data_IF_778992414076
#
_entry.id   IF_778992414076
#
_cell.length_a   1.000
_cell.length_b   1.000
_cell.length_c   1.000
_cell.angle_alpha   90.00
_cell.angle_beta   90.00
_cell.angle_gamma   90.00
#
_symmetry.space_group_name_H-M   'P 1'
#
loop_
_entity.id
_entity.type
_entity.pdbx_description
1 polymer ?
#
# COMPACT_ATOMS: atom_id res chain seq x y z
N UNK A 1 -0.79 20.39 4.64
CA UNK A 1 0.79 19.99 4.73
C UNK A 1 1.95 19.39 4.04
N UNK A 2 2.19 19.37 4.05
CA UNK A 2 3.61 18.54 3.11
C UNK A 2 4.03 17.44 4.20
N UNK A 3 3.87 15.98 3.86
CA UNK A 3 4.49 14.98 4.55
C UNK A 3 5.73 14.57 3.65
N UNK A 4 6.67 14.28 4.49
CA UNK A 4 7.67 13.93 3.56
C UNK A 4 8.31 12.76 4.44
N UNK A 5 9.27 11.28 3.75
CA UNK A 5 9.13 10.05 3.77
C UNK A 5 8.37 9.32 3.38
N UNK A 6 8.49 8.07 3.91
CA UNK A 6 7.84 6.96 3.03
C UNK A 6 6.97 6.08 4.09
N UNK A 7 5.75 5.19 3.45
CA UNK A 7 5.40 4.16 4.14
C UNK A 7 5.52 3.09 3.45
N UNK A 8 5.54 1.49 4.30
CA UNK A 8 5.94 1.10 3.57
C UNK A 8 4.75 -0.16 3.83
N UNK A 9 4.06 -1.06 3.12
CA UNK A 9 2.80 -1.50 3.30
C UNK A 9 3.33 -2.76 2.72
N UNK A 10 2.10 -3.51 3.29
CA UNK A 10 2.53 -5.06 2.53
C UNK A 10 0.70 -5.75 2.38
N UNK A 11 0.59 -6.70 1.92
CA UNK A 11 -0.86 -7.03 1.81
C UNK A 11 -0.57 -8.28 0.34
N UNK A 12 -1.82 -8.77 0.33
CA UNK A 12 -1.69 -9.70 -0.37
C UNK A 12 -2.89 -9.62 -1.42
N UNK A 13 -2.64 -10.46 -2.85
CA UNK A 13 -3.49 -10.08 -3.74
C UNK A 13 -4.11 -11.37 -3.61
N UNK A 14 -5.50 -11.28 -4.50
CA UNK A 14 -5.98 -12.55 -4.40
C UNK A 14 -6.31 -12.62 -6.09
N UNK A 15 -6.87 -14.00 -6.82
CA UNK A 15 -6.89 -14.67 -8.09
C UNK A 15 -7.14 -13.04 -9.10
N UNK A 16 -8.06 -12.52 -8.61
CA UNK A 16 -8.67 -11.09 -9.57
C UNK A 16 -7.40 -10.20 -9.42
N UNK A 17 -6.40 -9.98 -8.67
CA UNK A 17 -5.72 -9.12 -9.07
C UNK A 17 -5.60 -7.90 -7.94
N UNK A 18 -6.54 -8.03 -7.45
CA UNK A 18 -7.15 -6.92 -6.11
C UNK A 18 -6.43 -7.06 -4.74
N UNK A 19 -5.78 -5.97 -3.90
CA UNK A 19 -5.62 -5.94 -2.75
C UNK A 19 -6.01 -6.66 -2.00
N UNK A 20 -5.84 -7.39 -0.78
CA UNK A 20 -6.45 -7.24 0.11
C UNK A 20 -5.49 -7.40 1.21
N UNK A 21 -6.18 -7.80 3.03
CA UNK A 21 -5.47 -8.03 3.79
C UNK A 21 -3.99 -7.06 3.98
N UNK A 22 -4.19 -5.46 4.02
CA UNK A 22 -3.22 -4.61 3.84
C UNK A 22 -2.96 -4.19 5.03
N UNK A 23 -1.61 -4.12 5.40
CA UNK A 23 -1.20 -3.80 6.17
C UNK A 23 0.04 -3.03 6.49
N UNK A 24 0.54 -1.86 7.35
CA UNK A 24 1.42 -1.13 7.49
C UNK A 24 2.69 -1.55 8.09
N UNK A 25 3.82 -1.61 7.50
CA UNK A 25 4.63 -2.31 7.97
C UNK A 25 5.39 -0.79 8.66
N UNK A 26 5.75 -0.31 7.88
CA UNK A 26 6.40 0.93 8.01
C UNK A 26 5.32 2.66 8.09
N UNK A 27 5.02 2.64 9.30
CA UNK A 27 4.23 4.31 9.26
C UNK A 27 4.96 5.54 9.11
N UNK A 28 4.56 6.44 8.46
CA UNK A 28 4.86 7.52 8.65
C UNK A 28 3.85 8.90 9.16
N UNK A 29 2.93 9.05 9.17
CA UNK A 29 1.82 9.62 9.91
C UNK A 29 0.15 9.14 9.26
N UNK A 30 -1.01 9.59 9.90
CA UNK A 30 -2.10 8.63 10.17
C UNK A 30 -2.94 9.38 8.42
N UNK A 31 -2.40 10.32 8.20
CA UNK A 31 -2.80 10.88 6.76
C UNK A 31 -1.78 10.40 5.69
N UNK A 32 -0.48 10.34 6.16
CA UNK A 32 0.55 9.16 4.79
C UNK A 32 0.05 7.60 4.70
N UNK A 33 -0.30 7.40 5.62
CA UNK A 33 -0.84 5.90 5.99
C UNK A 33 -2.13 5.74 4.86
N UNK A 34 -2.88 6.63 5.18
CA UNK A 34 -4.45 6.48 4.83
C UNK A 34 -4.58 6.68 2.92
N UNK A 35 -3.55 7.62 2.84
CA UNK A 35 -3.31 8.01 1.44
C UNK A 35 -2.61 6.84 1.06
N UNK A 36 -1.26 6.15 1.18
CA UNK A 36 -0.97 4.84 0.83
C UNK A 36 -1.69 3.69 0.84
N UNK A 37 -2.78 3.35 1.58
CA UNK A 37 -3.68 2.39 1.48
C UNK A 37 -4.69 3.05 0.48
N UNK A 38 -5.48 4.09 0.28
CA UNK A 38 -6.39 4.50 -0.40
C UNK A 38 -4.97 4.00 -2.52
N UNK A 39 -4.01 4.79 -2.05
CA UNK A 39 -3.40 4.21 -3.71
C UNK A 39 -3.73 3.12 -4.18
N UNK A 40 -3.33 2.45 -3.05
CA UNK A 40 -3.34 0.82 -3.39
C UNK A 40 -4.34 0.02 -3.48
N UNK A 41 -5.40 0.52 -3.18
CA UNK A 41 -7.10 -0.31 -3.45
C UNK A 41 -7.28 0.41 -4.59
N UNK A 42 -6.56 1.61 -5.04
CA UNK A 42 -7.35 2.21 -6.42
C UNK A 42 -6.24 2.23 -7.40
N UNK A 43 -5.34 2.03 -7.24
CA UNK A 43 -3.84 1.61 -8.14
C UNK A 43 -4.88 0.18 -9.28
N UNK A 44 -3.81 -0.02 -10.15
CA UNK A 44 -3.80 -1.37 -10.99
C UNK A 44 -4.29 -2.33 -10.55
N UNK A 45 -4.66 -3.20 -11.28
CA UNK A 45 -4.59 -4.82 -10.74
C UNK A 45 -3.26 -5.07 -10.59
N UNK A 46 -3.06 -6.15 -9.49
CA UNK A 46 -1.83 -6.51 -8.99
C UNK A 46 -1.66 -7.71 -10.09
N UNK A 47 -0.25 -8.32 -10.19
CA UNK A 47 -0.05 -9.81 -11.06
C UNK A 47 0.55 -10.88 -9.93
N UNK A 48 0.22 -10.79 -8.71
CA UNK A 48 1.06 -11.71 -8.25
C UNK A 48 0.33 -13.03 -7.32
N UNK A 49 -1.08 -12.90 -7.11
CA UNK A 49 -1.46 -14.00 -7.44
C UNK A 49 -1.16 -14.67 -6.01
N UNK A 50 -1.83 -14.53 -4.74
CA UNK A 50 -1.97 -15.33 -3.16
C UNK A 50 -0.56 -14.96 -2.73
N UNK A 51 0.67 -13.91 -3.37
CA UNK A 51 1.79 -14.24 -2.54
C UNK A 51 1.78 -12.44 -1.86
N UNK A 52 2.21 -12.87 -0.98
CA UNK A 52 2.87 -11.34 0.20
C UNK A 52 3.43 -10.40 -0.78
N UNK A 53 2.36 -9.33 -0.96
CA UNK A 53 3.86 -8.47 -1.84
C UNK A 53 4.26 -6.91 -0.83
N UNK A 54 4.91 -5.94 -1.05
CA UNK A 54 5.67 -5.29 -0.14
C UNK A 54 5.27 -3.88 -1.20
N UNK A 55 5.14 -2.93 -0.89
CA UNK A 55 5.44 -1.34 -1.40
C UNK A 55 5.28 -0.33 -0.59
N UNK A 56 6.59 0.32 -1.17
CA UNK A 56 6.81 1.75 -0.73
C UNK A 56 6.50 2.73 -1.02
N UNK A 57 5.37 3.88 -0.37
CA UNK A 57 5.23 5.18 -1.29
C UNK A 57 5.80 6.07 -0.33
N UNK A 58 6.55 6.84 -1.49
CA UNK A 58 6.95 7.95 -0.89
C UNK A 58 6.90 9.37 -1.19
N UNK A 59 6.69 10.14 0.06
CA UNK A 59 5.79 11.10 -0.15
C UNK A 59 7.34 12.30 0.29
N UNK A 60 6.82 13.57 -1.32
CA UNK A 60 7.80 14.57 -1.03
C UNK A 60 7.25 15.61 -0.74
#
# INVERSE_FOLDING_TARGET
>A
AQVKGKVVLTFLVNKEGRPFYIKVKESLCESADKEAIRLIQEGPDWIYGNKLAEVTVKFE
#
